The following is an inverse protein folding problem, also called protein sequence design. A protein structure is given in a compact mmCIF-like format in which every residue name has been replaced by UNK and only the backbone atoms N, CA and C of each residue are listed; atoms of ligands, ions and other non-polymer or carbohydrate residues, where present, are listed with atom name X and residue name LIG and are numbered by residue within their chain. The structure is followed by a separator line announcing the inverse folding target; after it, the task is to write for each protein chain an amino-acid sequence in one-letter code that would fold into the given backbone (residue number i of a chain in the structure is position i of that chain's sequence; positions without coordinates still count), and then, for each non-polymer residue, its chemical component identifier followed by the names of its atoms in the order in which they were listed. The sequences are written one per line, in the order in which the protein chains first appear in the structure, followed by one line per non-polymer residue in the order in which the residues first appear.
data_IF_858324484421
#
_entry.id   IF_858324484421
#
_cell.length_a   1.000
_cell.length_b   1.000
_cell.length_c   1.000
_cell.angle_alpha   90.00
_cell.angle_beta   90.00
_cell.angle_gamma   90.00
#
_symmetry.space_group_name_H-M   'P 1'
#
loop_
_entity.id
_entity.type
_entity.pdbx_description
1 polymer ?
#
# COMPACT_ATOMS: atom_id res chain seq x y z
N UNK A 1 2.31 7.81 11.47
CA UNK A 1 2.64 6.27 10.78
C UNK A 1 2.15 5.42 11.77
N UNK A 2 1.42 5.41 13.34
CA UNK A 2 0.54 4.80 13.92
C UNK A 2 0.10 3.68 13.29
N UNK A 3 -0.76 4.17 12.31
CA UNK A 3 -1.58 3.45 10.91
C UNK A 3 -1.38 2.25 10.30
N UNK A 4 -0.12 2.88 9.59
CA UNK A 4 0.95 2.10 8.70
C UNK A 4 1.58 0.97 9.27
N UNK A 5 2.05 1.38 10.64
CA UNK A 5 1.96 0.05 11.39
C UNK A 5 1.52 -0.94 11.63
N UNK A 6 -0.22 -0.32 11.94
CA UNK A 6 -1.10 -1.57 11.85
C UNK A 6 -1.38 -2.15 10.81
N UNK A 7 -1.33 -1.40 9.74
CA UNK A 7 -1.74 -2.54 8.06
C UNK A 7 -0.14 -3.72 8.04
N UNK A 8 0.81 -2.54 8.58
CA UNK A 8 2.08 -4.09 8.14
C UNK A 8 2.16 -4.99 8.83
N UNK A 9 1.81 -4.87 10.57
CA UNK A 9 1.34 -6.03 11.42
C UNK A 9 0.78 -7.09 11.14
N UNK A 10 -0.35 -6.60 10.50
CA UNK A 10 -1.95 -7.44 10.59
C UNK A 10 -1.27 -8.22 8.78
N UNK A 11 -0.89 -7.40 8.03
CA UNK A 11 -0.59 -7.91 7.05
C UNK A 11 0.70 -9.12 7.12
N UNK A 12 1.72 -8.83 7.95
CA UNK A 12 2.79 -10.16 8.45
C UNK A 12 2.03 -11.60 8.96
N UNK A 13 0.62 -11.09 9.67
CA UNK A 13 0.47 -12.08 10.05
C UNK A 13 -0.44 -13.41 9.22
N UNK A 14 -0.75 -12.32 8.31
CA UNK A 14 -1.97 -13.22 7.32
C UNK A 14 -1.32 -13.17 6.29
N UNK A 15 -0.80 -12.33 5.59
CA UNK A 15 -0.33 -12.52 3.97
C UNK A 15 -0.28 -13.89 3.82
N UNK A 16 -1.32 -14.12 2.55
CA UNK A 16 -0.80 -15.39 1.64
C UNK A 16 0.62 -15.27 1.14
N UNK A 17 0.95 -16.86 0.91
CA UNK A 17 1.95 -16.92 -0.35
C UNK A 17 2.10 -16.35 -1.76
N UNK A 18 0.83 -15.76 -2.64
CA UNK A 18 0.46 -14.91 -3.56
C UNK A 18 0.12 -13.55 -3.31
N UNK A 19 0.24 -12.82 -2.35
CA UNK A 19 -0.12 -11.92 -1.99
C UNK A 19 1.41 -11.17 -2.04
N UNK A 20 2.30 -12.20 -0.60
CA UNK A 20 3.64 -12.09 -0.58
C UNK A 20 4.59 -12.12 -2.24
N UNK A 21 4.23 -12.89 -2.76
CA UNK A 21 4.90 -12.69 -4.41
C UNK A 21 4.46 -11.56 -5.40
N UNK A 22 3.15 -10.63 -4.64
CA UNK A 22 3.01 -9.75 -5.69
C UNK A 22 3.71 -8.25 -5.22
N UNK A 23 3.40 -8.65 -3.78
CA UNK A 23 4.64 -7.72 -2.72
C UNK A 23 5.86 -7.50 -3.23
N UNK A 24 6.26 -8.44 -3.10
CA UNK A 24 7.74 -8.44 -4.19
C UNK A 24 8.20 -7.84 -5.19
N UNK A 25 6.92 -8.79 -6.03
CA UNK A 25 7.20 -7.78 -7.73
C UNK A 25 6.57 -6.03 -7.84
N UNK A 26 6.41 -5.95 -6.66
CA UNK A 26 5.80 -4.48 -6.61
C UNK A 26 7.49 -3.68 -5.93
N UNK A 27 7.98 -4.10 -5.10
CA UNK A 27 9.48 -3.89 -4.78
C UNK A 27 10.22 -3.63 -5.70
N UNK A 28 10.33 -4.89 -6.69
CA UNK A 28 11.39 -4.84 -8.06
C UNK A 28 11.12 -4.47 -8.86
N UNK A 29 9.41 -3.72 -9.17
CA UNK A 29 9.19 -2.59 -9.86
C UNK A 29 9.43 -1.46 -9.83
N UNK A 30 9.40 -0.92 -8.06
CA UNK A 30 10.14 0.28 -7.39
C UNK A 30 11.23 0.35 -7.92
N UNK A 31 12.30 -0.19 -7.65
CA UNK A 31 13.19 -0.59 -7.99
C UNK A 31 13.79 -0.16 -9.33
N UNK A 32 13.07 -0.89 -10.55
CA UNK A 32 13.51 -0.52 -11.75
C UNK A 32 12.90 0.54 -12.45
N UNK A 33 11.86 1.34 -12.10
CA UNK A 33 11.12 1.81 -12.76
C UNK A 33 11.01 3.38 -11.87
N UNK A 34 11.73 4.32 -12.34
CA UNK A 34 11.77 5.40 -11.28
C UNK A 34 10.64 6.96 -11.88
N UNK A 35 10.35 6.65 -13.20
CA UNK A 35 9.72 7.46 -13.84
C UNK A 35 7.83 7.29 -13.38
N UNK A 36 7.11 5.87 -12.84
CA UNK A 36 5.86 5.43 -12.66
C UNK A 36 6.26 5.10 -11.02
N UNK A 37 7.03 6.04 -10.34
CA UNK A 37 7.34 5.23 -8.81
C UNK A 37 6.02 5.91 -7.85
N UNK A 38 5.39 6.77 -7.90
CA UNK A 38 4.09 6.98 -7.60
C UNK A 38 2.96 5.71 -7.53
N UNK A 39 2.60 5.34 -8.60
CA UNK A 39 1.85 4.82 -9.18
C UNK A 39 2.02 2.98 -8.30
N UNK A 40 3.61 2.91 -8.39
CA UNK A 40 3.93 1.27 -7.96
C UNK A 40 4.00 1.73 -6.57
N UNK A 41 3.88 2.50 -6.29
CA UNK A 41 4.02 2.87 -4.09
C UNK A 41 2.82 2.96 -3.87
N UNK A 42 1.45 3.12 -4.70
CA UNK A 42 0.53 2.31 -4.03
C UNK A 42 0.24 1.48 -4.45
N UNK A 43 0.39 0.90 -5.34
CA UNK A 43 0.47 -0.59 -5.58
C UNK A 43 0.56 -1.12 -4.70
N UNK A 44 1.82 -0.90 -4.35
CA UNK A 44 2.26 -1.26 -2.60
C UNK A 44 1.51 -1.22 -1.19
N UNK A 45 1.57 -0.48 -1.65
CA UNK A 45 0.96 0.09 0.11
C UNK A 45 -1.10 -0.38 -0.30
N UNK A 46 -1.07 -0.85 -1.14
CA UNK A 46 -2.58 -1.43 -1.76
C UNK A 46 -2.83 -2.55 -1.05
N UNK A 47 -1.77 -3.51 -1.51
CA UNK A 47 -1.10 -5.17 -1.44
C UNK A 47 -1.19 -5.14 0.40
N UNK A 48 -0.30 -4.33 0.90
CA UNK A 48 -0.27 -4.53 2.49
C UNK A 48 -1.61 -4.18 2.82
N UNK A 49 -2.53 -3.08 2.63
CA UNK A 49 -3.65 -2.91 3.10
C UNK A 49 -4.66 -4.17 3.28
N UNK A 50 -4.75 -4.76 2.16
CA UNK A 50 -5.66 -5.90 1.72
C UNK A 50 -5.34 -7.16 2.27
N UNK A 51 -3.75 -7.58 2.47
CA UNK A 51 -3.66 -8.61 2.92
C UNK A 51 -3.41 -8.70 4.24
N UNK A 52 -4.27 -8.17 5.40
CA UNK A 52 -4.46 -7.89 6.76
C UNK A 52 -6.31 -8.40 6.90
N UNK A 53 -6.87 -8.39 5.63
CA UNK A 53 -8.14 -9.55 5.40
C UNK A 53 -8.84 -8.91 6.90
N UNK A 54 -9.18 -7.58 6.67
CA UNK A 54 -9.92 -6.90 7.74
C UNK A 54 -11.09 -6.12 7.12
N UNK A 55 -12.56 -6.50 6.84
CA UNK A 55 -13.51 -6.04 5.95
C UNK A 55 -13.49 -4.48 6.29
N UNK A 56 -12.97 -3.77 7.94
CA UNK A 56 -13.02 -2.67 7.97
C UNK A 56 -11.93 -2.15 7.03
N UNK A 57 -10.66 -2.52 6.68
CA UNK A 57 -9.19 -2.55 6.08
C UNK A 57 -9.94 -2.09 4.61
N UNK A 58 -10.49 -2.67 4.14
CA UNK A 58 -11.11 -2.89 3.06
C UNK A 58 -12.26 -1.88 2.28
N UNK A 59 -12.79 -1.67 3.60
CA UNK A 59 -13.57 -0.39 2.84
C UNK A 59 -13.17 0.99 3.35
N UNK A 60 -11.58 1.17 3.78
CA UNK A 60 -11.43 2.87 4.28
C UNK A 60 -10.22 2.67 3.49
N UNK A 61 -9.81 1.82 3.01
CA UNK A 61 -8.01 1.87 2.33
C UNK A 61 -8.36 2.54 1.25
N UNK A 62 -9.15 2.70 0.53
CA UNK A 62 -9.01 3.48 -0.91
C UNK A 62 -9.12 5.07 -0.44
N UNK A 63 -10.46 5.36 0.27
CA UNK A 63 -10.57 6.18 0.39
C UNK A 63 -9.73 7.44 1.57
N UNK A 64 -8.74 6.86 2.22
CA UNK A 64 -7.47 7.09 2.93
C UNK A 64 -6.40 7.32 1.93
N UNK A 65 -6.11 6.62 1.01
CA UNK A 65 -4.96 6.87 0.33
C UNK A 65 -5.40 7.78 -0.49
N UNK A 66 -6.64 7.87 -1.34
CA UNK A 66 -6.95 9.29 -2.16
C UNK A 66 -6.90 10.48 -1.51
N UNK A 67 -7.56 10.65 0.16
CA UNK A 67 -7.22 11.57 1.15
C UNK A 67 -5.67 11.60 0.95
N UNK A 68 -4.93 10.86 1.25
CA UNK A 68 -3.30 11.24 1.37
C UNK A 68 -2.58 11.59 0.47
N UNK A 69 -2.85 11.43 -0.70
CA UNK A 69 -2.45 11.62 -2.17
C UNK A 69 -2.50 12.50 -2.71
N UNK A 70 -3.79 12.97 -2.48
CA UNK A 70 -4.68 14.54 -2.97
C UNK A 70 -3.88 15.62 -2.12
N UNK A 71 -3.53 15.38 -0.76
CA UNK A 71 -3.45 16.38 0.42
C UNK A 71 -1.88 16.70 0.33
N UNK A 72 -0.98 14.95 -0.11
CA UNK A 72 0.56 15.10 -0.44
C UNK A 72 0.58 16.38 -2.07
N UNK A 73 -0.27 15.89 -3.13
CA UNK A 73 0.24 16.77 -4.16
C UNK A 73 -0.25 18.09 -4.23
N UNK A 74 -1.44 18.33 -3.27
CA UNK A 74 -1.27 19.46 -2.63
C UNK A 74 -0.46 20.38 -1.97
N UNK A 75 0.67 19.92 -1.56
CA UNK A 75 1.33 20.70 -0.69
C UNK A 75 2.81 20.62 -1.31
N UNK A 76 3.01 19.74 -2.34
CA UNK A 76 4.37 19.68 -2.48
C UNK A 76 4.10 20.72 -4.24
N UNK A 77 3.19 21.43 -4.31
CA UNK A 77 2.78 22.23 -5.71
C UNK A 77 3.60 23.38 -4.99
#
# INVERSE_FOLDING_TARGET
MAQELGFVTLAAEKITKTELKSLKKSIDAMRNNVDNYDELDKEFHKIIASSGNNHINEGIIEPLMSFFYETYNNIMK
#
